data_IF_041741219841
#
_entry.id   IF_041741219841
#
_cell.length_a   1.000
_cell.length_b   1.000
_cell.length_c   1.000
_cell.angle_alpha   90.00
_cell.angle_beta   90.00
_cell.angle_gamma   90.00
#
_symmetry.space_group_name_H-M   'P 1'
#
loop_
_entity.id
_entity.type
_entity.pdbx_description
1 polymer ?
#
# COMPACT_ATOMS: atom_id res chain seq x y z
N UNK A 1 -20.07 -5.33 -27.96
CA UNK A 1 -21.46 -5.63 -26.95
C UNK A 1 -22.39 -4.68 -27.12
N UNK A 2 -23.99 -5.69 -26.82
CA UNK A 2 -25.09 -3.77 -26.85
C UNK A 2 -25.60 -4.56 -25.26
N UNK A 3 -26.26 -3.15 -25.11
CA UNK A 3 -27.43 -3.24 -23.71
C UNK A 3 -28.27 -2.53 -23.92
N UNK A 4 -29.51 -3.10 -23.69
CA UNK A 4 -31.03 -2.48 -23.49
C UNK A 4 -31.23 -1.65 -22.08
N UNK A 5 -31.08 -0.72 -22.21
CA UNK A 5 -31.91 0.10 -21.33
C UNK A 5 -33.18 0.07 -20.22
N UNK A 6 -33.16 -0.71 -19.64
CA UNK A 6 -34.77 -1.37 -18.81
C UNK A 6 -35.69 0.25 -18.36
N UNK A 7 -34.65 0.87 -17.22
CA UNK A 7 -35.12 1.82 -16.20
C UNK A 7 -34.00 3.11 -16.25
N UNK A 8 -34.41 4.02 -16.74
CA UNK A 8 -34.30 5.61 -16.63
C UNK A 8 -33.69 6.11 -15.47
N UNK A 9 -32.56 7.32 -15.46
CA UNK A 9 -32.38 8.25 -14.75
C UNK A 9 -30.93 7.65 -14.12
N UNK A 10 -30.28 6.62 -14.51
CA UNK A 10 -28.71 6.20 -14.00
C UNK A 10 -27.72 7.35 -15.19
N UNK A 11 -26.48 7.33 -14.42
CA UNK A 11 -25.71 8.11 -15.15
C UNK A 11 -24.89 7.15 -15.74
N UNK A 12 -24.63 7.58 -17.37
CA UNK A 12 -23.45 6.24 -18.12
C UNK A 12 -22.85 5.54 -17.46
N UNK A 13 -21.47 6.11 -16.74
CA UNK A 13 -20.88 5.47 -16.11
C UNK A 13 -21.26 4.66 -14.62
N UNK A 14 -22.46 4.94 -13.99
CA UNK A 14 -22.63 4.48 -13.56
C UNK A 14 -23.85 3.04 -13.72
N UNK A 15 -24.71 2.94 -15.15
CA UNK A 15 -25.39 2.18 -15.43
C UNK A 15 -24.63 1.05 -16.20
N UNK A 16 -23.60 1.68 -17.05
CA UNK A 16 -22.75 1.05 -17.56
C UNK A 16 -21.45 -0.31 -16.41
N UNK A 17 -21.35 0.12 -14.91
CA UNK A 17 -20.87 -0.55 -13.74
C UNK A 17 -21.67 -1.37 -13.31
N UNK A 18 -22.84 -1.21 -13.13
CA UNK A 18 -24.26 -1.79 -12.65
C UNK A 18 -24.63 -3.02 -13.67
N UNK A 19 -24.90 -2.85 -15.01
CA UNK A 19 -25.45 -3.83 -15.82
C UNK A 19 -24.59 -4.17 -16.33
N UNK A 20 -23.13 -4.23 -16.50
CA UNK A 20 -21.99 -4.71 -17.45
C UNK A 20 -21.08 -5.41 -16.35
N UNK A 21 -19.82 -6.62 -16.48
CA UNK A 21 -18.60 -6.80 -16.11
C UNK A 21 -17.91 -5.57 -15.54
N UNK A 22 -18.08 -4.33 -16.58
CA UNK A 22 -16.85 -3.21 -16.10
C UNK A 22 -16.91 -2.93 -14.64
N UNK A 23 -15.92 -2.75 -14.46
CA UNK A 23 -15.72 -1.67 -13.11
C UNK A 23 -16.31 0.08 -13.74
N UNK A 24 -16.69 0.63 -12.88
CA UNK A 24 -16.44 1.52 -13.06
C UNK A 24 -15.89 3.53 -13.58
N UNK A 25 -14.75 2.74 -12.88
CA UNK A 25 -13.27 2.78 -13.47
C UNK A 25 -13.21 3.07 -15.42
N UNK A 26 -13.28 1.62 -15.54
CA UNK A 26 -13.36 1.36 -17.09
C UNK A 26 -14.23 1.73 -17.95
N UNK A 27 -14.99 1.67 -17.53
CA UNK A 27 -16.67 2.16 -17.96
C UNK A 27 -16.21 3.81 -18.25
N UNK A 28 -15.58 4.61 -17.18
CA UNK A 28 -15.28 5.60 -17.54
C UNK A 28 -14.01 6.24 -18.82
N UNK A 29 -13.26 5.27 -18.05
CA UNK A 29 -12.29 5.39 -19.85
C UNK A 29 -12.80 5.10 -20.88
N UNK A 30 -13.11 4.09 -20.84
CA UNK A 30 -14.02 3.55 -22.33
C UNK A 30 -14.99 4.69 -23.22
N UNK A 31 -15.65 5.56 -22.11
CA UNK A 31 -16.54 6.38 -22.36
C UNK A 31 -15.65 7.88 -22.84
N UNK A 32 -14.88 7.86 -22.01
CA UNK A 32 -13.34 8.89 -22.74
C UNK A 32 -13.06 8.93 -24.41
N UNK A 33 -12.69 7.66 -24.15
CA UNK A 33 -11.58 7.39 -25.35
C UNK A 33 -13.12 7.14 -26.49
N UNK A 34 -14.13 7.15 -26.63
CA UNK A 34 -15.11 7.31 -27.40
C UNK A 34 -15.81 5.51 -27.69
N UNK A 35 -15.11 4.77 -26.81
CA UNK A 35 -15.88 3.31 -27.25
C UNK A 35 -17.09 2.98 -26.74
N UNK A 36 -17.74 3.47 -26.03
CA UNK A 36 -18.85 3.48 -25.44
C UNK A 36 -20.23 4.55 -26.35
N UNK A 37 -21.13 4.18 -27.17
CA UNK A 37 -22.01 4.55 -27.74
C UNK A 37 -22.99 4.47 -26.97
N UNK A 38 -24.31 5.53 -27.00
CA UNK A 38 -25.83 5.62 -26.75
C UNK A 38 -26.25 5.86 -28.28
N UNK A 39 -27.46 4.95 -28.70
CA UNK A 39 -27.78 5.19 -29.61
C UNK A 39 -27.16 5.21 -31.08
N UNK A 40 -25.94 4.92 -31.56
CA UNK A 40 -24.58 4.61 -32.13
C UNK A 40 -24.09 6.69 -31.79
N UNK A 41 -24.11 6.95 -30.80
CA UNK A 41 -23.37 8.87 -30.61
C UNK A 41 -22.66 8.60 -29.13
N UNK A 42 -21.39 9.34 -29.35
CA UNK A 42 -20.92 9.32 -28.24
C UNK A 42 -21.24 10.45 -27.47
N UNK A 43 -21.78 9.70 -25.93
CA UNK A 43 -21.95 10.45 -24.48
C UNK A 43 -20.50 10.74 -23.99
N UNK A 44 -21.28 11.90 -22.82
CA UNK A 44 -20.17 11.71 -21.70
C UNK A 44 -20.90 10.99 -20.73
N UNK A 45 -19.91 10.64 -19.82
CA UNK A 45 -19.95 10.05 -18.66
C UNK A 45 -21.33 10.49 -17.45
N UNK A 46 -21.57 11.66 -17.59
CA UNK A 46 -22.81 12.14 -16.96
C UNK A 46 -24.17 12.19 -17.84
N UNK A 47 -24.02 11.60 -19.05
CA UNK A 47 -25.96 11.39 -19.86
C UNK A 47 -26.27 10.55 -19.26
N UNK A 48 -27.18 11.13 -18.63
CA UNK A 48 -28.76 9.96 -17.55
C UNK A 48 -29.31 9.49 -18.51
N UNK A 49 -29.50 8.09 -18.85
CA UNK A 49 -29.64 6.78 -19.70
C UNK A 49 -31.06 7.20 -19.52
N UNK A 50 -31.77 7.04 -20.79
CA UNK A 50 -33.37 6.54 -20.87
C UNK A 50 -33.73 5.57 -21.14
N UNK A 51 -35.23 5.06 -20.62
CA UNK A 51 -35.62 3.64 -21.32
C UNK A 51 -35.36 3.32 -22.72
N UNK A 52 -35.36 2.58 -22.91
CA UNK A 52 -34.89 2.44 -24.45
C UNK A 52 -33.73 2.81 -25.20
N UNK A 53 -32.14 3.41 -24.26
CA UNK A 53 -31.23 3.33 -24.50
C UNK A 53 -30.87 1.58 -25.42
N UNK A 54 -29.34 2.15 -26.08
CA UNK A 54 -29.40 1.17 -26.96
C UNK A 54 -27.71 1.20 -26.62
N UNK A 55 -26.99 0.87 -25.12
CA UNK A 55 -25.34 1.05 -25.17
C UNK A 55 -24.53 0.07 -25.80
N UNK A 56 -23.78 0.92 -27.04
CA UNK A 56 -23.02 0.13 -27.13
C UNK A 56 -21.65 0.21 -26.75
N UNK A 57 -20.53 -1.33 -26.39
CA UNK A 57 -19.73 -0.74 -25.49
C UNK A 57 -19.12 -2.31 -25.33
N UNK A 58 -17.38 -1.87 -25.67
CA UNK A 58 -16.32 -3.27 -25.61
C UNK A 58 -16.32 -3.64 -24.34
N UNK A 59 -16.16 -5.23 -23.98
CA UNK A 59 -15.15 -5.34 -22.77
C UNK A 59 -14.06 -5.41 -23.11
N UNK A 60 -12.93 -4.54 -22.64
CA UNK A 60 -11.68 -4.87 -22.73
C UNK A 60 -11.02 -6.39 -22.64
N UNK A 61 -10.38 -7.16 -23.49
CA UNK A 61 -9.68 -8.07 -23.25
C UNK A 61 -8.92 -8.19 -22.01
N UNK A 62 -9.18 -8.61 -20.60
CA UNK A 62 -8.28 -8.34 -19.47
C UNK A 62 -7.33 -9.19 -20.23
N UNK A 63 -6.01 -8.30 -19.98
CA UNK A 63 -4.41 -8.54 -20.19
C UNK A 63 -4.67 -9.41 -19.15
N UNK A 64 -4.64 -11.00 -19.15
CA UNK A 64 -3.94 -11.39 -18.06
C UNK A 64 -2.56 -10.71 -17.81
N UNK A 65 -3.01 -10.00 -16.74
CA UNK A 65 -1.26 -9.43 -15.93
C UNK A 65 -0.94 -10.42 -15.48
N UNK A 66 -0.05 -11.79 -16.47
CA UNK A 66 0.59 -12.48 -15.85
C UNK A 66 2.02 -12.25 -15.21
N UNK A 67 1.95 -12.38 -13.92
CA UNK A 67 3.15 -11.72 -13.14
C UNK A 67 4.05 -13.12 -13.36
N UNK A 68 5.21 -12.57 -14.21
CA UNK A 68 6.33 -13.39 -14.63
C UNK A 68 6.93 -13.39 -13.31
N UNK A 69 7.80 -14.50 -13.07
CA UNK A 69 8.52 -14.82 -12.12
C UNK A 69 9.54 -14.18 -12.38
N UNK A 70 10.49 -12.90 -12.06
CA UNK A 70 11.50 -12.62 -12.17
C UNK A 70 12.75 -13.08 -11.07
N UNK A 71 14.03 -13.55 -11.23
CA UNK A 71 15.20 -13.54 -10.60
C UNK A 71 15.76 -12.33 -10.23
N UNK A 72 14.94 -11.87 -9.12
CA UNK A 72 15.60 -10.48 -8.31
C UNK A 72 15.79 -10.30 -6.95
N UNK A 73 17.23 -9.96 -6.79
CA UNK A 73 17.60 -10.41 -5.28
C UNK A 73 16.41 -10.09 -4.37
N UNK A 74 16.41 -11.37 -3.19
CA UNK A 74 15.40 -10.80 -2.23
C UNK A 74 16.23 -11.40 -1.46
N UNK A 75 15.52 -10.93 -0.01
CA UNK A 75 16.83 -11.41 1.88
C UNK A 75 15.16 -11.74 2.04
N UNK A 76 14.88 -13.23 2.62
CA UNK A 76 14.21 -14.17 2.83
C UNK A 76 14.74 -14.45 4.34
N UNK A 77 14.55 -13.66 5.32
CA UNK A 77 14.60 -13.62 6.82
C UNK A 77 14.61 -15.15 6.88
N UNK A 78 12.50 -15.75 6.91
CA UNK A 78 12.07 -16.90 7.66
C UNK A 78 11.58 -17.37 6.48
N UNK A 79 11.55 -18.95 6.58
CA UNK A 79 10.52 -19.56 5.42
C UNK A 79 10.04 -20.75 6.22
N UNK A 80 8.52 -21.54 6.29
CA UNK A 80 8.50 -22.60 6.32
C UNK A 80 7.45 -23.15 5.08
N UNK A 81 6.37 -24.16 5.87
CA UNK A 81 5.68 -24.72 4.98
C UNK A 81 4.22 -23.36 5.07
N UNK A 82 4.33 -22.22 5.50
CA UNK A 82 3.02 -21.66 5.71
C UNK A 82 3.09 -20.43 5.32
N UNK A 83 4.06 -19.93 5.96
CA UNK A 83 4.77 -18.30 5.77
C UNK A 83 6.32 -18.22 5.39
N UNK A 84 6.35 -16.95 4.87
CA UNK A 84 7.98 -16.59 4.72
C UNK A 84 7.56 -15.06 4.94
N UNK A 85 8.53 -14.59 5.50
CA UNK A 85 9.06 -13.16 6.12
C UNK A 85 10.56 -12.85 5.12
N UNK A 86 10.20 -11.74 4.61
CA UNK A 86 11.27 -11.04 3.89
C UNK A 86 11.42 -9.49 4.12
N UNK A 87 13.09 -9.73 4.18
CA UNK A 87 12.90 -7.66 4.11
C UNK A 87 12.83 -7.12 3.11
N UNK A 88 12.14 -6.40 2.45
CA UNK A 88 12.07 -5.37 1.16
C UNK A 88 12.82 -4.89 1.11
N UNK A 89 13.81 -4.54 0.05
CA UNK A 89 15.12 -3.71 0.24
C UNK A 89 13.84 -2.46 -0.66
N UNK A 90 14.12 -0.98 -0.15
CA UNK A 90 13.91 0.30 -0.41
C UNK A 90 13.95 0.44 -2.14
N UNK A 91 12.80 1.33 -3.01
CA UNK A 91 12.74 1.61 -4.05
C UNK A 91 12.02 0.19 -5.10
N UNK A 92 11.69 -1.09 -4.02
CA UNK A 92 10.84 -1.99 -4.48
C UNK A 92 9.52 -1.89 -4.15
N UNK A 93 8.45 -2.44 -5.27
CA UNK A 93 6.77 -1.71 -5.15
C UNK A 93 6.84 -3.25 -4.83
N UNK A 94 5.52 -3.70 -3.78
CA UNK A 94 5.57 -5.04 -3.37
C UNK A 94 4.51 -5.38 -4.62
N UNK A 95 3.47 -4.95 -5.39
CA UNK A 95 2.88 -5.79 -5.71
C UNK A 95 2.62 -5.06 -7.21
N UNK A 96 2.69 -5.14 -8.34
CA UNK A 96 2.41 -4.45 -9.82
C UNK A 96 1.41 -3.76 -9.69
N UNK A 97 1.19 -2.55 -10.40
CA UNK A 97 0.29 -1.63 -10.60
C UNK A 97 1.14 -0.73 -11.68
N UNK A 98 -0.42 0.22 -12.12
CA UNK A 98 -0.06 1.20 -13.63
C UNK A 98 1.23 1.95 -13.26
N UNK A 99 2.36 1.84 -14.21
CA UNK A 99 3.35 2.38 -14.06
C UNK A 99 4.32 1.27 -13.48
N UNK A 100 4.06 0.33 -12.86
CA UNK A 100 5.14 -0.89 -12.46
C UNK A 100 4.56 -2.34 -12.57
N UNK A 101 4.69 -2.82 -13.92
CA UNK A 101 4.50 -3.79 -14.12
C UNK A 101 5.06 -5.01 -13.54
N UNK A 102 6.47 -4.80 -13.40
CA UNK A 102 7.63 -5.68 -13.45
C UNK A 102 8.32 -5.14 -12.04
N UNK A 103 9.61 -5.82 -11.85
CA UNK A 103 10.35 -5.78 -10.89
C UNK A 103 10.00 -5.09 -9.28
N UNK A 104 8.94 -6.04 -9.19
CA UNK A 104 8.39 -5.88 -8.12
C UNK A 104 8.21 -7.08 -6.85
N UNK A 105 7.67 -7.01 -5.17
CA UNK A 105 8.26 -8.09 -4.41
C UNK A 105 7.53 -9.35 -5.09
N UNK A 106 6.33 -9.39 -5.59
CA UNK A 106 5.59 -10.49 -6.21
C UNK A 106 6.24 -11.55 -7.66
N UNK A 107 6.71 -10.40 -8.44
CA UNK A 107 7.35 -11.32 -9.08
C UNK A 107 8.60 -12.03 -8.91
N UNK A 108 9.58 -11.59 -7.61
CA UNK A 108 10.56 -11.98 -6.64
C UNK A 108 10.11 -13.45 -6.10
N UNK A 109 9.53 -12.98 -5.52
CA UNK A 109 8.36 -14.00 -4.92
C UNK A 109 8.03 -15.30 -5.36
N UNK A 110 7.24 -14.87 -6.45
CA UNK A 110 6.84 -15.94 -7.65
C UNK A 110 8.06 -17.02 -7.99
N UNK A 111 9.22 -16.62 -8.04
CA UNK A 111 10.20 -16.84 -8.40
C UNK A 111 11.22 -18.06 -7.17
N UNK A 112 11.63 -17.28 -5.96
CA UNK A 112 12.45 -17.68 -5.24
C UNK A 112 10.97 -18.83 -4.26
N UNK A 113 9.66 -18.36 -4.13
CA UNK A 113 8.78 -19.17 -3.51
C UNK A 113 7.90 -20.13 -4.07
N UNK A 114 7.89 -21.13 -4.19
CA UNK A 114 7.19 -22.48 -4.89
C UNK A 114 5.04 -22.06 -4.80
N UNK A 115 5.37 -21.93 -3.39
CA UNK A 115 3.98 -22.57 -2.65
C UNK A 115 3.44 -20.98 -2.40
N UNK A 116 2.14 -20.43 -2.41
CA UNK A 116 2.00 -19.05 -2.25
C UNK A 116 0.37 -18.90 -2.49
N UNK A 117 -0.27 -18.52 -1.18
CA UNK A 117 -1.77 -18.59 -1.43
C UNK A 117 -2.51 -17.67 -2.59
N UNK A 118 -3.48 -18.37 -2.90
CA UNK A 118 -4.06 -17.50 -4.64
C UNK A 118 -5.22 -16.57 -3.79
N UNK A 119 -5.69 -16.68 -2.91
CA UNK A 119 -6.73 -15.93 -1.89
C UNK A 119 -7.17 -14.23 -2.83
N UNK A 120 -5.87 -14.12 -3.14
CA UNK A 120 -6.41 -12.37 -3.39
C UNK A 120 -5.91 -12.65 -4.72
N UNK A 121 -6.01 -13.38 -5.69
CA UNK A 121 -5.77 -13.96 -6.82
C UNK A 121 -4.54 -13.99 -8.08
N UNK A 122 -4.06 -14.21 -9.11
CA UNK A 122 -2.32 -13.96 -9.66
C UNK A 122 -2.12 -12.56 -9.18
N UNK A 123 -2.53 -11.75 -9.29
CA UNK A 123 -2.43 -10.03 -8.85
C UNK A 123 -1.26 -9.89 -7.59
N UNK A 124 -2.26 -10.76 -6.30
CA UNK A 124 -1.70 -10.39 -5.22
C UNK A 124 -1.18 -11.98 -4.23
N UNK A 125 -0.25 -12.90 -4.78
CA UNK A 125 -0.27 -14.38 -4.39
C UNK A 125 0.07 -14.09 -3.01
N UNK A 126 -0.25 -14.51 -1.68
CA UNK A 126 0.19 -14.16 -0.52
C UNK A 126 0.26 -13.37 -0.25
N UNK A 127 0.17 -11.80 -0.56
CA UNK A 127 0.22 -10.70 0.24
C UNK A 127 -0.50 -10.24 0.74
N UNK A 128 -0.43 -10.33 2.03
CA UNK A 128 -1.86 -10.26 3.33
C UNK A 128 -1.76 -8.09 3.95
N UNK A 129 -0.30 -8.01 3.82
CA UNK A 129 0.08 -6.54 3.93
C UNK A 129 0.70 -5.70 2.79
N UNK A 130 1.23 -4.90 3.20
CA UNK A 130 2.03 -4.10 2.14
C UNK A 130 2.66 -2.73 3.23
N UNK A 131 4.15 -2.63 2.57
CA UNK A 131 4.88 -1.22 2.70
C UNK A 131 5.09 -0.20 1.63
N UNK A 132 5.46 0.85 1.75
CA UNK A 132 5.49 2.05 0.43
C UNK A 132 7.02 1.17 -0.34
N UNK A 133 6.63 1.99 -1.47
CA UNK A 133 8.04 1.40 -2.49
C UNK A 133 9.54 2.02 -1.96
N UNK A 134 9.53 3.34 -1.36
CA UNK A 134 10.58 3.84 -0.83
C UNK A 134 10.70 3.42 0.72
N UNK A 135 10.12 2.26 1.24
CA UNK A 135 10.08 1.79 3.02
C UNK A 135 10.40 0.42 2.47
N UNK A 136 11.39 0.38 3.05
CA UNK A 136 12.76 -0.97 3.48
C UNK A 136 11.55 -1.83 4.69
N UNK A 137 12.02 -3.03 4.71
CA UNK A 137 12.27 -3.97 6.13
C UNK A 137 11.19 -4.85 5.55
N UNK A 138 10.97 -5.50 6.80
CA UNK A 138 9.89 -6.94 7.24
C UNK A 138 8.23 -6.88 6.26
N UNK A 139 8.45 -7.76 5.69
CA UNK A 139 6.66 -8.05 5.39
C UNK A 139 6.59 -9.65 6.04
N UNK A 140 5.45 -9.81 6.52
CA UNK A 140 4.95 -11.71 6.30
C UNK A 140 4.41 -11.84 4.88
N UNK A 141 4.44 -12.93 4.01
CA UNK A 141 3.95 -13.71 3.29
C UNK A 141 3.38 -15.05 3.30
N UNK A 142 1.93 -15.35 3.05
CA UNK A 142 1.00 -16.40 3.00
C UNK A 142 1.55 -17.49 2.22
N UNK A 143 1.95 -18.65 2.17
CA UNK A 143 2.46 -19.15 1.23
C UNK A 143 1.34 -20.80 0.80
N UNK A 144 -0.30 -20.64 1.82
CA UNK A 144 -1.26 -21.44 1.74
C UNK A 144 -2.54 -20.41 2.26
N UNK A 145 -3.58 -20.57 1.58
CA UNK A 145 -5.07 -20.38 2.11
C UNK A 145 -5.13 -20.06 3.35
N UNK A 146 -4.88 -21.15 4.06
CA UNK A 146 -5.19 -21.05 5.55
C UNK A 146 -4.18 -20.28 6.18
N UNK A 147 -2.88 -19.73 5.92
CA UNK A 147 -2.18 -19.23 6.57
C UNK A 147 -2.57 -17.23 6.02
N UNK A 148 -2.91 -17.68 4.85
CA UNK A 148 -3.68 -15.84 4.22
C UNK A 148 -4.68 -15.55 5.56
N UNK A 149 -5.60 -16.27 5.60
CA UNK A 149 -6.60 -16.32 6.40
C UNK A 149 -6.13 -15.68 7.90
N UNK A 150 -6.00 -16.63 8.22
CA UNK A 150 -5.31 -16.32 9.71
C UNK A 150 -4.46 -15.02 9.85
N UNK A 151 -3.61 -15.12 9.31
CA UNK A 151 -2.87 -13.71 8.98
C UNK A 151 -2.99 -12.06 8.90
N UNK A 152 -4.27 -12.29 7.80
CA UNK A 152 -5.47 -11.24 7.48
C UNK A 152 -6.21 -11.06 8.73
N UNK A 153 -6.94 -12.26 9.36
CA UNK A 153 -7.25 -11.69 10.44
C UNK A 153 -7.10 -11.50 11.71
N UNK A 154 -5.21 -11.84 12.00
CA UNK A 154 -4.70 -11.10 12.90
C UNK A 154 -4.41 -9.63 13.08
N UNK A 155 -4.14 -9.39 11.44
CA UNK A 155 -3.85 -7.87 11.56
C UNK A 155 -5.21 -7.23 11.61
N UNK A 156 -6.21 -7.61 11.07
CA UNK A 156 -7.73 -6.79 11.50
C UNK A 156 -7.25 -6.88 12.65
N UNK A 157 -7.66 -7.57 14.10
CA UNK A 157 -7.90 -7.66 15.21
C UNK A 157 -6.61 -6.91 15.67
N UNK A 158 -5.72 -6.19 15.02
CA UNK A 158 -4.54 -5.59 15.43
C UNK A 158 -3.63 -6.52 16.53
N UNK A 159 -3.48 -7.57 16.34
CA UNK A 159 -2.84 -8.42 17.24
C UNK A 159 -0.99 -8.39 16.38
N UNK A 160 -1.27 -8.03 15.71
CA UNK A 160 0.57 -8.00 15.03
C UNK A 160 1.00 -7.24 15.14
N UNK A 161 2.61 -7.45 15.85
CA UNK A 161 3.66 -6.23 16.15
C UNK A 161 4.14 -5.69 15.34
N UNK A 162 3.79 -4.50 14.52
CA UNK A 162 4.16 -3.94 13.67
C UNK A 162 5.16 -2.71 14.19
N UNK A 163 6.61 -2.51 14.16
CA UNK A 163 7.05 -1.58 14.36
C UNK A 163 8.06 -1.08 13.48
N UNK A 164 8.22 0.30 13.30
CA UNK A 164 9.18 1.04 12.23
C UNK A 164 10.48 1.94 12.93
N UNK A 165 11.44 2.03 12.50
CA UNK A 165 12.07 3.39 12.52
C UNK A 165 12.62 4.08 11.39
N UNK A 166 12.13 5.70 12.16
CA UNK A 166 12.04 6.65 10.44
C UNK A 166 12.69 7.89 11.62
N UNK A 167 13.51 8.52 10.72
CA UNK A 167 14.25 9.89 11.10
C UNK A 167 12.76 10.83 10.56
N UNK A 168 12.79 11.68 11.37
CA UNK A 168 11.66 12.60 11.37
C UNK A 168 12.39 14.09 11.56
N UNK A 169 11.90 15.01 10.88
CA UNK A 169 12.48 16.54 10.94
C UNK A 169 12.00 16.86 12.41
N UNK A 170 12.89 17.92 13.12
CA UNK A 170 12.54 18.25 14.31
C UNK A 170 12.80 17.75 15.52
N UNK A 171 12.82 18.40 16.67
CA UNK A 171 12.71 17.97 17.87
C UNK A 171 11.22 17.46 18.61
N UNK A 172 11.04 15.79 18.75
CA UNK A 172 9.88 16.23 19.03
C UNK A 172 9.86 16.34 20.80
N UNK A 173 8.79 17.42 20.83
CA UNK A 173 8.83 17.32 22.56
C UNK A 173 8.63 16.45 23.43
N UNK A 174 8.00 15.77 23.24
CA UNK A 174 7.50 14.41 24.16
C UNK A 174 8.35 13.08 23.66
N UNK A 175 8.75 12.04 24.81
CA UNK A 175 9.32 11.10 24.34
C UNK A 175 8.61 9.73 23.67
N UNK A 176 7.13 10.46 23.79
CA UNK A 176 6.26 8.70 23.71
C UNK A 176 4.97 9.72 23.51
N UNK A 177 4.21 9.02 22.27
CA UNK A 177 3.03 9.49 22.08
C UNK A 177 2.00 8.74 21.51
N UNK A 178 0.76 9.08 20.93
CA UNK A 178 0.44 8.66 20.24
C UNK A 178 -0.83 9.44 19.23
N UNK A 179 -1.14 9.17 17.72
CA UNK A 179 -1.79 9.51 16.89
C UNK A 179 -2.61 8.91 16.66
N UNK A 180 -3.72 9.49 17.12
CA UNK A 180 -4.74 8.73 16.35
C UNK A 180 -5.87 9.97 16.01
N UNK A 181 -5.80 10.01 14.23
CA UNK A 181 -6.27 10.53 13.41
C UNK A 181 -6.95 9.87 11.91
N UNK A 182 -8.28 9.95 11.18
CA UNK A 182 -8.60 9.42 10.36
C UNK A 182 -8.11 9.57 9.31
N UNK A 183 -7.32 8.52 7.82
CA UNK A 183 -7.08 9.13 7.38
C UNK A 183 -7.46 9.03 6.00
N UNK A 184 -7.59 9.40 5.01
CA UNK A 184 -8.36 9.38 3.81
C UNK A 184 -7.19 10.13 2.65
N UNK A 185 -8.19 10.07 1.32
CA UNK A 185 -7.22 10.32 0.04
C UNK A 185 -7.79 12.09 0.22
N UNK A 186 -6.53 12.79 -0.15
CA UNK A 186 -6.75 14.54 0.14
C UNK A 186 -7.56 14.57 -0.67
N UNK A 187 -8.15 15.81 -0.44
CA UNK A 187 -9.23 16.65 -1.08
C UNK A 187 -8.40 17.58 -2.39
N UNK A 188 -7.49 18.04 -2.02
CA UNK A 188 -6.55 19.13 -2.60
C UNK A 188 -5.42 18.29 -3.88
N UNK A 189 -4.82 16.70 -3.23
CA UNK A 189 -3.91 16.07 -4.21
C UNK A 189 -4.75 14.71 -3.88
N UNK A 190 -5.04 14.31 -5.18
CA UNK A 190 -5.82 12.92 -5.11
C UNK A 190 -4.78 11.98 -5.31
N UNK A 191 -3.44 12.19 -5.25
CA UNK A 191 -2.01 11.33 -5.70
C UNK A 191 -1.96 11.18 -4.09
N UNK A 192 -2.10 11.95 -2.37
CA UNK A 192 -2.28 11.85 -1.28
C UNK A 192 -2.89 11.21 -0.54
N UNK A 193 -2.69 11.19 0.33
CA UNK A 193 -3.25 10.60 1.62
C UNK A 193 -3.62 11.92 3.05
N UNK A 194 -4.07 12.13 3.78
CA UNK A 194 -4.37 13.00 4.34
C UNK A 194 -5.22 12.85 5.55
N UNK A 195 -4.87 13.61 6.89
CA UNK A 195 -6.03 13.21 8.23
C UNK A 195 -7.18 13.98 7.81
N UNK A 196 -8.15 13.37 7.55
CA UNK A 196 -9.53 13.76 7.30
C UNK A 196 -10.82 13.17 8.18
N UNK A 197 -11.79 14.33 8.42
CA UNK A 197 -13.04 13.73 9.06
C UNK A 197 -13.71 12.28 8.53
N UNK A 198 -13.23 12.42 6.85
CA UNK A 198 -14.39 11.37 6.44
C UNK A 198 -13.04 10.34 6.04
N UNK A 199 -12.24 10.16 6.81
CA UNK A 199 -10.81 9.34 6.73
C UNK A 199 -11.72 7.72 7.36
N UNK A 200 -10.58 6.50 7.62
CA UNK A 200 -11.09 5.15 8.27
C UNK A 200 -9.87 5.69 9.73
N UNK A 201 -10.10 5.38 10.50
CA UNK A 201 -9.35 4.96 11.74
C UNK A 201 -7.96 5.13 11.39
N UNK A 202 -7.39 5.44 12.05
CA UNK A 202 -5.79 5.23 11.92
C UNK A 202 -5.32 5.81 13.66
N UNK A 203 -4.44 4.55 13.56
CA UNK A 203 -3.78 4.99 15.18
C UNK A 203 -1.98 4.71 15.30
N UNK A 204 -1.14 5.67 15.35
CA UNK A 204 0.07 5.50 14.99
C UNK A 204 0.80 5.37 16.83
N UNK A 205 1.76 4.50 17.41
CA UNK A 205 1.90 5.23 18.33
C UNK A 205 3.48 5.33 18.53
N UNK A 206 4.10 6.50 19.32
CA UNK A 206 5.64 6.70 18.99
C UNK A 206 6.74 6.26 20.29
N UNK A 207 7.84 6.34 20.09
CA UNK A 207 8.62 6.18 20.69
C UNK A 207 9.81 7.27 20.51
N UNK A 208 10.49 8.51 21.08
CA UNK A 208 11.73 8.65 20.52
C UNK A 208 12.69 8.67 21.00
N UNK A 209 14.02 7.40 20.25
CA UNK A 209 14.34 7.15 20.25
C UNK A 209 15.98 7.74 20.42
N UNK A 210 16.32 8.77 19.35
CA UNK A 210 17.68 9.38 19.54
C UNK A 210 16.87 10.99 19.24
N UNK A 211 17.38 11.92 19.13
CA UNK A 211 17.41 13.62 19.25
C UNK A 211 18.80 13.98 18.27
N UNK A 212 18.60 14.28 17.44
CA UNK A 212 20.00 15.27 16.57
C UNK A 212 19.68 16.75 16.23
N UNK A 213 19.11 17.50 17.22
CA UNK A 213 18.65 19.15 17.19
C UNK A 213 17.57 19.17 15.96
N UNK A 214 17.80 19.28 14.73
CA UNK A 214 17.15 19.20 13.78
C UNK A 214 15.98 18.16 12.55
N UNK A 215 16.52 16.54 13.81
CA UNK A 215 16.44 15.65 13.04
C UNK A 215 16.17 14.84 14.92
N UNK A 216 14.86 13.85 14.35
CA UNK A 216 14.59 12.93 15.60
C UNK A 216 14.76 11.32 14.88
N UNK A 217 15.40 10.34 15.78
CA UNK A 217 15.03 8.97 15.12
C UNK A 217 14.29 8.36 16.25
N UNK A 218 12.81 8.06 15.95
CA UNK A 218 11.83 7.43 16.07
C UNK A 218 11.46 6.00 15.83
N UNK A 219 10.74 5.74 16.90
CA UNK A 219 10.28 4.06 16.96
C UNK A 219 8.45 4.23 16.45
N UNK A 220 8.14 3.56 15.84
CA UNK A 220 6.45 3.82 15.41
C UNK A 220 6.19 2.57 16.07
N UNK A 221 5.12 2.55 16.35
CA UNK A 221 4.35 1.29 16.47
C UNK A 221 2.84 1.18 15.66
N UNK A 222 2.41 0.34 14.49
CA UNK A 222 0.80 0.82 14.08
C UNK A 222 0.07 -0.49 14.67
N UNK A 223 -0.93 -0.04 15.13
CA UNK A 223 -2.19 -0.45 15.53
C UNK A 223 -3.12 -0.80 13.97
N UNK A 224 -3.27 0.15 13.27
CA UNK A 224 -3.52 0.07 11.59
C UNK A 224 -2.61 0.15 10.75
N UNK A 225 -3.03 0.14 9.21
CA UNK A 225 -2.31 -0.16 8.47
C UNK A 225 -2.94 0.89 6.76
N UNK A 226 -3.08 1.67 7.18
CA UNK A 226 -3.57 2.90 6.40
C UNK A 226 -2.36 3.10 5.40
N UNK A 227 -3.21 3.39 3.89
CA UNK A 227 -1.81 3.88 2.90
C UNK A 227 -1.13 4.93 3.37
N UNK A 228 0.50 5.01 3.33
CA UNK A 228 1.40 5.94 3.91
C UNK A 228 1.13 6.51 5.19
N UNK A 229 0.18 5.72 6.37
CA UNK A 229 0.30 6.10 7.45
C UNK A 229 0.84 6.53 8.52
N UNK A 230 2.16 6.17 8.65
CA UNK A 230 3.23 6.58 9.38
C UNK A 230 3.46 8.16 8.85
N UNK A 231 3.60 8.59 7.23
CA UNK A 231 4.05 9.49 6.80
C UNK A 231 3.51 10.71 6.83
N UNK A 232 1.80 10.13 6.68
CA UNK A 232 0.95 11.15 6.78
C UNK A 232 0.55 11.42 8.20
N UNK A 233 0.78 10.38 9.58
CA UNK A 233 0.35 11.09 11.12
C UNK A 233 1.97 11.91 11.11
N UNK A 234 3.03 11.37 11.25
CA UNK A 234 3.86 12.39 11.30
C UNK A 234 4.14 13.79 10.62
N UNK A 235 3.76 13.80 9.45
CA UNK A 235 3.32 15.13 8.84
C UNK A 235 2.27 16.01 9.42
N UNK A 236 0.98 15.38 9.62
CA UNK A 236 0.54 15.76 10.75
C UNK A 236 0.89 16.34 11.90
N UNK A 237 1.39 16.04 12.28
CA UNK A 237 2.28 16.38 14.27
C UNK A 237 3.38 17.67 13.84
N UNK A 238 3.53 18.01 12.74
CA UNK A 238 4.59 18.88 12.04
C UNK A 238 6.53 17.93 11.84
N UNK A 239 6.01 17.02 12.39
CA UNK A 239 7.34 16.40 12.06
C UNK A 239 7.74 15.08 11.02
N UNK A 240 7.19 15.73 9.54
CA UNK A 240 7.39 14.56 8.57
C UNK A 240 8.43 14.24 8.47
N UNK A 241 8.33 12.75 7.87
CA UNK A 241 9.84 11.43 7.82
C UNK A 241 10.61 12.59 6.67
N UNK A 242 12.21 12.47 7.07
CA UNK A 242 13.04 12.70 6.15
C UNK A 242 13.59 12.39 4.98
N UNK A 243 13.27 13.08 3.96
CA UNK A 243 13.73 12.41 2.68
C UNK A 243 12.28 12.15 2.16
N UNK A 244 11.20 11.90 2.90
CA UNK A 244 9.87 11.96 2.04
C UNK A 244 9.37 12.82 1.02
N UNK A 245 9.23 12.51 -0.24
CA UNK A 245 9.47 13.27 -1.48
C UNK A 245 7.65 13.49 -1.66
N UNK A 246 6.21 13.15 -0.74
CA UNK A 246 5.07 13.23 -0.80
C UNK A 246 4.73 14.40 0.38
N UNK A 247 5.25 14.34 1.55
CA UNK A 247 4.91 14.95 2.56
C UNK A 247 5.50 15.57 3.46
N UNK A 248 7.35 15.45 2.98
CA UNK A 248 8.35 15.85 3.45
C UNK A 248 8.33 17.64 2.90
N UNK A 249 9.21 18.44 3.50
CA UNK A 249 9.60 19.54 3.37
C UNK A 249 10.86 19.46 1.93
N UNK A 250 10.94 20.19 1.17
CA UNK A 250 11.98 20.55 0.07
C UNK A 250 13.27 20.22 0.31
N UNK A 251 13.87 21.46 1.66
CA UNK A 251 14.94 21.22 1.69
C UNK A 251 14.97 19.91 3.25
N UNK A 252 15.40 18.92 2.92
CA UNK A 252 15.46 17.57 3.85
C UNK A 252 16.87 16.80 3.27
N UNK A 253 17.30 15.77 4.15
CA UNK A 253 18.32 14.69 4.07
C UNK A 253 17.96 13.86 2.81
N UNK A 254 19.12 13.92 1.77
CA UNK A 254 19.02 13.04 0.70
C UNK A 254 19.04 11.94 0.98
N UNK A 255 18.08 10.97 0.41
CA UNK A 255 18.34 9.35 0.54
C UNK A 255 17.23 9.24 -0.86
N UNK A 256 17.38 7.65 -0.72
CA UNK A 256 16.14 7.04 -1.87
C UNK A 256 14.45 6.77 -1.77
N UNK A 257 14.64 8.04 -0.76
CA UNK A 257 12.69 8.40 -0.62
C UNK A 257 12.49 8.62 1.06
N UNK A 258 11.77 8.20 1.52
CA UNK A 258 11.62 8.36 3.02
C UNK A 258 12.56 7.17 3.68
N UNK A 259 12.96 7.77 4.83
CA UNK A 259 13.83 7.31 5.80
C UNK A 259 12.78 6.55 6.50
N UNK A 260 12.48 5.45 6.31
CA UNK A 260 11.40 4.80 7.07
C UNK A 260 11.44 3.09 6.77
N UNK A 261 12.05 2.60 7.46
CA UNK A 261 11.85 1.07 7.75
C UNK A 261 11.41 0.31 8.68
N UNK A 262 10.58 -0.81 8.10
CA UNK A 262 10.06 -1.63 8.84
C UNK A 262 10.77 -2.82 9.93
N UNK A 263 11.25 -2.37 10.90
CA UNK A 263 11.94 -3.06 11.88
C UNK A 263 11.97 -4.18 12.46
N UNK A 264 10.63 -4.29 13.12
CA UNK A 264 10.65 -5.57 13.74
C UNK A 264 9.23 -6.00 13.34
N UNK A 265 8.60 -6.60 13.02
CA UNK A 265 7.54 -7.34 13.32
C UNK A 265 7.12 -8.90 13.82
N UNK A 266 6.36 -8.81 14.50
CA UNK A 266 5.37 -10.38 15.34
C UNK A 266 3.88 -10.66 15.06
N UNK A 267 3.78 -11.95 14.69
CA UNK A 267 2.73 -12.72 14.40
C UNK A 267 2.51 -14.18 15.17
N UNK A 268 1.57 -13.97 15.55
CA UNK A 268 1.34 -16.09 15.69
C UNK A 268 1.62 -16.86 14.97
N UNK A 269 2.08 -17.55 14.73
CA UNK A 269 2.07 -19.26 13.54
C UNK A 269 1.20 -19.51 12.77
N UNK A 270 0.40 -19.29 11.83
CA UNK A 270 -0.75 -19.45 11.82
C UNK A 270 -1.30 -21.30 12.02
N UNK A 271 -0.31 -22.21 11.61
CA UNK A 271 -0.17 -23.63 11.94
C UNK A 271 -0.07 -23.70 13.41
N UNK A 272 0.91 -23.66 13.99
CA UNK A 272 1.52 -24.13 15.38
C UNK A 272 1.19 -22.89 16.76
N UNK A 273 0.63 -21.90 16.49
CA UNK A 273 0.17 -20.63 17.82
C UNK A 273 1.12 -20.11 18.15
N UNK A 274 2.09 -20.14 17.95
CA UNK A 274 3.78 -20.05 18.20
C UNK A 274 3.63 -18.36 17.88
N UNK A 275 4.32 -17.48 18.90
CA UNK A 275 4.50 -16.26 18.69
C UNK A 275 5.77 -16.33 17.55
N UNK A 276 6.17 -16.09 16.87
CA UNK A 276 7.27 -15.11 16.26
C UNK A 276 7.37 -13.72 15.86
N UNK A 277 8.87 -13.54 16.36
CA UNK A 277 9.29 -12.21 16.20
C UNK A 277 10.38 -11.85 15.05
N UNK A 278 10.45 -11.16 14.58
CA UNK A 278 11.60 -10.76 13.72
C UNK A 278 12.24 -9.37 13.67
N UNK A 279 13.39 -9.01 13.47
CA UNK A 279 14.10 -7.81 13.38
C UNK A 279 14.80 -7.57 12.21
N UNK A 280 14.81 -6.62 11.29
CA UNK A 280 15.64 -6.61 10.39
C UNK A 280 16.42 -5.41 10.47
N UNK A 281 17.83 -5.31 10.27
CA UNK A 281 18.58 -4.30 10.76
C UNK A 281 18.44 -2.90 9.15
N UNK A 282 18.47 -1.50 9.73
CA UNK A 282 18.31 -0.79 8.72
C UNK A 282 19.31 -0.32 7.83
N UNK A 283 18.74 -0.06 6.46
CA UNK A 283 19.52 0.29 4.88
C UNK A 283 20.67 0.73 5.61
N UNK A 284 22.08 0.52 4.65
CA UNK A 284 23.32 1.15 5.10
C UNK A 284 23.10 2.58 4.86
N UNK A 285 21.92 3.09 3.84
CA UNK A 285 21.73 3.91 3.66
C UNK A 285 21.49 5.02 4.99
N UNK A 286 20.58 4.26 5.50
CA UNK A 286 19.72 4.80 6.92
C UNK A 286 20.84 4.83 7.94
N UNK A 287 21.63 3.88 8.29
CA UNK A 287 22.31 4.22 9.42
C UNK A 287 23.62 4.55 9.17
N UNK A 288 24.45 5.04 7.64
CA UNK A 288 25.25 6.31 7.84
C UNK A 288 24.81 7.51 7.55
N UNK A 289 23.33 7.65 7.59
CA UNK A 289 22.35 8.75 8.15
C UNK A 289 22.59 9.41 9.59
N UNK A 290 22.55 8.27 10.07
CA UNK A 290 22.60 8.32 11.77
C UNK A 290 23.60 8.91 12.21
N UNK A 291 24.66 8.08 11.53
CA UNK A 291 26.17 8.16 12.16
C UNK A 291 26.53 9.57 11.83
N UNK A 292 25.89 10.03 10.43
CA UNK A 292 26.59 11.43 10.11
C UNK A 292 25.61 12.43 11.23
N UNK A 293 24.79 12.38 11.49
CA UNK A 293 23.75 12.57 12.54
C UNK A 293 24.05 13.42 14.01
N UNK A 294 25.03 12.56 14.39
CA UNK A 294 25.44 11.79 16.12
C UNK A 294 26.46 12.46 15.52
N UNK A 295 27.28 13.03 14.96
CA UNK A 295 28.58 13.70 14.61
C UNK A 295 28.20 14.88 14.79
N UNK A 296 27.50 15.11 14.03
CA UNK A 296 26.67 16.97 14.24
C UNK A 296 26.10 17.94 13.21
#
# INVERSE_FOLDING_TARGET
>A
MEIKIEVAGARLDKALADLTPLSRTVANEQIKEGKVLVNGAVKKAKYTVKEGDIIQYEVPEVEEVSYEAEDLPLDIVYEDQDVVVVNKPQGMVVHPSAGHTSGTLVNALLYHVKDLSGINGELRPGIVHRIDKDTSGLLMVAKNDQAHVALAEELKDKKSLRKYWAIVHGNLPNDRGMIEAPIGRSEKDRKKQAVTAKGKPAVTRFQVLERFGNYTLVELQLETGRTHQIRVHMAYIGHPVAGDPAYGPKKTIKGKGQFLHARTLGFTHPRTGETLEFTAEVPAIFEKTLEDLRKG
#
